data_IF_818888964965
#
_entry.id   IF_818888964965
#
_cell.length_a   1.000
_cell.length_b   1.000
_cell.length_c   1.000
_cell.angle_alpha   90.00
_cell.angle_beta   90.00
_cell.angle_gamma   90.00
#
_symmetry.space_group_name_H-M   'P 1'
#
loop_
_entity.id
_entity.type
_entity.pdbx_description
1 polymer ?
#
# COMPACT_ATOMS: atom_id res chain seq x y z
N UNK A 1 0.55 29.06 -5.60
CA UNK A 1 -1.01 27.95 -4.65
C UNK A 1 -1.97 27.86 -5.12
N UNK A 2 -2.67 28.64 -6.72
CA UNK A 2 -3.73 28.06 -7.40
C UNK A 2 -3.58 26.99 -7.98
N UNK A 3 -2.69 26.82 -8.50
CA UNK A 3 -2.46 25.23 -8.94
C UNK A 3 -2.70 23.88 -8.70
N UNK A 4 -2.17 23.99 -7.37
CA UNK A 4 -2.35 22.79 -6.41
C UNK A 4 -4.00 22.53 -6.28
N UNK A 5 -4.46 23.60 -5.59
CA UNK A 5 -5.98 23.51 -5.67
C UNK A 5 -6.91 23.46 -6.86
N UNK A 6 -6.49 23.45 -8.14
CA UNK A 6 -6.91 23.37 -9.01
C UNK A 6 -6.66 21.58 -9.44
N UNK A 7 -5.50 21.36 -9.10
CA UNK A 7 -5.46 19.58 -9.25
C UNK A 7 -5.77 18.88 -8.51
N UNK A 8 -5.99 19.10 -6.98
CA UNK A 8 -6.77 18.27 -6.20
C UNK A 8 -8.45 18.07 -6.28
N UNK A 9 -8.75 19.85 -7.14
CA UNK A 9 -10.22 19.39 -7.81
C UNK A 9 -10.43 18.74 -8.85
N UNK A 10 -9.17 18.63 -9.94
CA UNK A 10 -9.30 17.81 -10.88
C UNK A 10 -9.51 16.39 -10.64
N UNK A 11 -9.01 15.78 -9.30
CA UNK A 11 -8.55 14.26 -9.13
C UNK A 11 -9.92 14.14 -8.54
N UNK A 12 -10.64 15.28 -7.38
CA UNK A 12 -11.90 14.54 -7.09
C UNK A 12 -12.93 14.77 -7.44
N UNK A 13 -12.44 15.20 -9.25
CA UNK A 13 -13.95 15.41 -9.39
C UNK A 13 -14.12 13.90 -11.00
N UNK A 14 -12.38 13.34 -11.19
CA UNK A 14 -12.57 12.03 -11.64
C UNK A 14 -13.09 11.28 -11.39
N UNK A 15 -13.55 10.44 -11.97
CA UNK A 15 -14.09 8.99 -11.97
C UNK A 15 -13.18 7.97 -12.09
N UNK A 16 -12.18 8.61 -11.53
CA UNK A 16 -10.82 7.28 -12.32
C UNK A 16 -9.85 7.13 -11.06
N UNK A 17 -9.65 5.96 -10.25
CA UNK A 17 -8.89 5.72 -9.24
C UNK A 17 -7.25 5.48 -9.88
N UNK A 18 -6.36 6.16 -9.33
CA UNK A 18 -5.04 6.19 -9.80
C UNK A 18 -4.41 5.60 -8.78
N UNK A 19 -3.26 4.68 -9.16
CA UNK A 19 -2.47 3.45 -8.45
C UNK A 19 -1.16 4.34 -8.42
N UNK A 20 -0.49 4.27 -7.47
CA UNK A 20 1.01 4.32 -7.12
C UNK A 20 1.99 3.74 -6.43
N UNK A 21 3.37 2.90 -6.65
CA UNK A 21 3.35 2.01 -6.44
C UNK A 21 4.76 2.86 -5.84
N UNK A 22 5.45 2.39 -4.77
CA UNK A 22 6.24 3.18 -3.67
C UNK A 22 7.32 1.82 -3.46
N UNK A 23 8.03 1.20 -4.19
CA UNK A 23 9.04 0.26 -4.02
C UNK A 23 10.59 0.94 -3.36
N UNK A 24 11.12 -0.13 -2.23
CA UNK A 24 12.71 0.60 -1.77
C UNK A 24 12.69 -0.70 -0.17
N UNK A 25 13.80 -0.45 0.09
CA UNK A 25 14.07 -1.47 0.75
C UNK A 25 13.69 -1.07 2.50
N UNK A 26 13.66 -1.38 3.69
CA UNK A 26 13.14 -1.24 5.01
C UNK A 26 14.27 0.45 5.09
N UNK A 27 13.62 1.62 5.59
CA UNK A 27 14.22 2.63 6.31
C UNK A 27 14.69 3.04 5.31
N UNK A 28 14.58 3.05 4.06
CA UNK A 28 14.80 3.71 2.63
C UNK A 28 13.73 5.47 2.61
N UNK A 29 13.19 5.35 3.23
CA UNK A 29 11.63 6.66 3.52
C UNK A 29 10.83 6.74 2.52
N UNK A 30 10.47 5.14 2.31
CA UNK A 30 8.87 5.61 1.63
C UNK A 30 8.07 5.80 2.52
N UNK A 31 7.72 5.54 3.85
CA UNK A 31 6.88 6.07 4.66
C UNK A 31 6.36 7.26 4.63
N UNK A 32 7.84 7.88 4.70
CA UNK A 32 7.68 9.57 4.65
C UNK A 32 7.35 10.04 3.63
N UNK A 33 7.77 9.34 2.25
CA UNK A 33 7.55 9.52 1.02
C UNK A 33 6.24 9.74 0.78
N UNK A 34 5.23 8.89 0.87
CA UNK A 34 4.20 8.05 0.64
C UNK A 34 2.93 9.36 1.63
N UNK A 35 3.63 9.68 3.37
CA UNK A 35 2.91 10.66 4.20
C UNK A 35 2.71 12.05 3.37
N UNK A 36 4.45 12.29 2.62
CA UNK A 36 4.42 13.47 2.16
C UNK A 36 3.47 13.65 0.49
N UNK A 37 2.27 12.68 0.04
CA UNK A 37 1.64 12.71 -0.92
C UNK A 37 1.00 13.12 -0.72
N UNK A 38 0.09 11.83 0.96
CA UNK A 38 -1.10 12.25 1.19
C UNK A 38 -1.39 13.47 2.26
N UNK A 39 -0.49 14.46 2.81
CA UNK A 39 -0.52 15.60 3.11
C UNK A 39 -0.50 16.45 2.40
N UNK A 40 -0.22 16.70 1.05
CA UNK A 40 0.10 17.51 0.13
C UNK A 40 -1.94 17.37 -0.55
N UNK A 41 -2.24 16.44 -0.42
CA UNK A 41 -3.46 15.88 -1.01
C UNK A 41 -4.06 15.74 -0.65
N UNK A 42 -4.29 15.42 0.50
CA UNK A 42 -5.31 15.40 1.66
C UNK A 42 -5.86 13.86 2.08
N UNK A 43 -6.04 13.61 3.15
CA UNK A 43 -7.02 12.16 3.36
C UNK A 43 -7.88 11.48 2.66
N UNK A 44 -8.56 12.41 2.47
CA UNK A 44 -10.02 12.12 1.97
C UNK A 44 -9.69 11.73 0.55
N UNK A 45 -9.18 11.74 -0.18
CA UNK A 45 -8.45 11.72 -1.65
C UNK A 45 -7.70 10.41 -1.49
N UNK A 46 -6.36 10.25 -0.41
CA UNK A 46 -5.74 9.18 -0.88
C UNK A 46 -5.66 8.29 0.36
N UNK A 47 -5.68 6.85 -0.03
CA UNK A 47 -5.83 5.83 0.41
C UNK A 47 -4.06 5.48 0.54
N UNK A 48 -3.62 4.42 1.27
CA UNK A 48 -2.58 3.91 1.52
C UNK A 48 -2.27 2.39 1.90
N UNK A 49 -2.08 1.58 0.90
CA UNK A 49 -1.67 0.03 1.03
C UNK A 49 -0.28 -0.49 1.69
N UNK A 50 -0.59 -1.33 2.46
CA UNK A 50 0.93 -1.51 3.07
C UNK A 50 0.95 -3.29 2.06
N UNK A 51 2.13 -3.44 1.39
CA UNK A 51 2.53 -4.37 0.95
C UNK A 51 2.38 -5.56 2.00
N UNK A 52 3.63 -5.64 3.26
CA UNK A 52 3.35 -6.24 3.79
C UNK A 52 2.29 -6.60 4.94
N UNK A 53 1.25 -6.41 4.34
CA UNK A 53 -0.25 -6.84 4.86
C UNK A 53 -0.65 -8.13 3.88
N UNK A 54 0.34 -7.93 3.08
CA UNK A 54 0.24 -9.72 2.02
C UNK A 54 1.37 -10.66 2.53
N UNK A 55 1.79 -10.68 3.53
CA UNK A 55 2.46 -11.44 4.13
C UNK A 55 1.69 -12.79 4.18
N UNK A 56 2.25 -13.96 3.70
CA UNK A 56 1.62 -15.34 3.78
C UNK A 56 1.96 -16.13 5.38
N UNK A 57 3.51 -15.42 6.05
CA UNK A 57 3.43 -15.58 7.51
C UNK A 57 3.98 -14.93 7.96
N UNK A 58 3.65 -15.20 9.58
CA UNK A 58 4.48 -14.03 10.70
C UNK A 58 5.45 -14.05 10.69
N UNK A 59 6.21 -13.42 11.88
CA UNK A 59 7.61 -13.31 12.02
C UNK A 59 8.40 -14.46 12.97
N UNK A 60 7.51 -14.98 13.64
CA UNK A 60 8.13 -16.57 14.33
C UNK A 60 7.78 -17.88 13.13
N UNK A 61 6.91 -17.71 12.28
CA UNK A 61 6.63 -18.74 11.76
C UNK A 61 7.91 -18.75 9.91
N UNK A 62 8.18 -17.51 9.45
CA UNK A 62 9.25 -17.16 8.69
C UNK A 62 11.06 -17.49 9.32
N UNK A 63 10.85 -17.32 10.22
CA UNK A 63 12.08 -17.52 11.39
C UNK A 63 11.84 -19.39 11.18
N UNK A 64 10.82 -19.72 11.56
CA UNK A 64 10.87 -21.53 11.44
C UNK A 64 11.11 -22.38 10.46
N UNK A 65 10.99 -21.27 8.85
CA UNK A 65 10.78 -22.16 7.64
C UNK A 65 12.47 -21.37 7.32
N UNK A 66 13.59 -20.39 7.71
CA UNK A 66 14.12 -19.70 7.73
C UNK A 66 13.93 -19.01 6.43
N UNK A 67 13.45 -18.31 6.17
CA UNK A 67 12.85 -17.40 4.65
C UNK A 67 12.80 -15.91 5.21
N UNK A 68 13.43 -14.95 4.35
CA UNK A 68 12.96 -13.35 5.02
C UNK A 68 11.66 -13.18 4.68
N UNK A 69 11.42 -11.94 5.01
CA UNK A 69 9.78 -11.62 4.30
C UNK A 69 10.17 -10.74 2.99
N UNK A 70 11.44 -10.72 2.13
CA UNK A 70 12.05 -10.28 0.74
C UNK A 70 11.84 -11.63 -0.29
N UNK A 71 11.49 -12.66 0.56
CA UNK A 71 11.21 -13.64 -0.65
C UNK A 71 9.63 -13.55 -1.03
N UNK A 72 9.76 -13.64 -2.14
CA UNK A 72 8.42 -13.67 -3.13
C UNK A 72 7.46 -14.89 -2.78
N UNK A 73 7.90 -16.11 -1.79
CA UNK A 73 6.95 -17.61 -1.63
C UNK A 73 6.66 -16.71 -0.42
N UNK A 74 7.28 -15.84 0.66
CA UNK A 74 6.48 -15.28 2.16
C UNK A 74 5.00 -14.34 1.74
N UNK A 75 4.91 -13.84 0.52
CA UNK A 75 4.25 -12.94 0.19
C UNK A 75 2.80 -13.77 -0.75
N UNK A 76 1.75 -13.11 -0.49
CA UNK A 76 0.27 -13.71 -1.73
C UNK A 76 0.46 -12.34 -2.64
N UNK A 77 1.23 -12.21 -3.44
CA UNK A 77 1.59 -11.60 -4.89
C UNK A 77 0.14 -11.98 -5.98
N UNK A 78 -0.66 -12.77 -5.63
CA UNK A 78 -1.68 -13.27 -6.92
C UNK A 78 -2.63 -12.43 -6.05
N UNK A 79 -2.85 -12.26 -4.74
CA UNK A 79 -3.94 -11.52 -4.20
C UNK A 79 -3.70 -10.11 -3.89
N UNK A 80 -2.25 -9.66 -3.89
CA UNK A 80 -1.98 -8.33 -4.44
C UNK A 80 -2.43 -8.05 -5.83
N UNK A 81 -2.60 -8.57 -6.71
CA UNK A 81 -2.64 -8.19 -7.88
C UNK A 81 -4.26 -8.02 -8.04
N UNK A 82 -4.85 -9.46 -7.77
CA UNK A 82 -6.91 -9.50 -7.51
C UNK A 82 -6.91 -8.18 -6.50
N UNK A 83 -6.65 -7.93 -5.15
CA UNK A 83 -7.13 -6.34 -4.69
C UNK A 83 -6.68 -5.27 -5.71
N UNK A 84 -5.11 -4.77 -6.35
CA UNK A 84 -5.31 -3.67 -6.71
C UNK A 84 -5.77 -3.61 -8.22
N UNK A 85 -6.62 -4.78 -9.01
CA UNK A 85 -7.18 -4.73 -10.26
C UNK A 85 -8.76 -4.15 -9.54
N UNK A 86 -9.46 -4.67 -8.37
CA UNK A 86 -10.92 -4.55 -8.09
C UNK A 86 -11.01 -2.94 -7.59
N UNK A 87 -9.24 -2.50 -6.73
CA UNK A 87 -9.92 -1.30 -6.10
C UNK A 87 -9.31 -0.62 -7.78
N UNK A 88 -8.80 -0.87 -8.45
CA UNK A 88 -8.65 0.26 -9.71
C UNK A 88 -9.75 0.09 -10.60
N UNK A 89 -10.93 -0.63 -10.42
CA UNK A 89 -12.08 -0.52 -10.95
C UNK A 89 -13.41 0.03 -9.76
N UNK A 90 -12.97 0.59 -8.65
CA UNK A 90 -13.65 1.53 -8.25
C UNK A 90 -14.69 0.43 -6.71
N UNK A 91 -14.42 -0.66 -6.95
CA UNK A 91 -14.76 -1.57 -6.26
C UNK A 91 -13.68 -1.69 -4.73
N UNK A 92 -14.50 -1.99 -3.29
CA UNK A 92 -13.95 -2.39 -1.92
C UNK A 92 -13.48 -3.60 -2.19
N UNK A 93 -12.19 -3.77 -0.92
CA UNK A 93 -11.56 -5.31 -0.72
C UNK A 93 -11.94 -5.33 0.68
N UNK A 94 -11.61 -6.65 1.22
CA UNK A 94 -11.08 -7.16 2.64
C UNK A 94 -9.63 -7.46 2.06
N UNK A 95 -9.14 -6.58 2.63
CA UNK A 95 -7.59 -7.20 2.72
C UNK A 95 -7.28 -7.78 4.78
N UNK A 96 -5.90 -8.40 4.55
CA UNK A 96 -5.76 -8.53 5.75
C UNK A 96 -5.11 -7.45 6.44
N UNK A 97 -4.65 -7.36 7.78
CA UNK A 97 -3.49 -6.07 8.55
C UNK A 97 -2.57 -6.48 9.16
N UNK A 98 -1.10 -6.71 8.59
CA UNK A 98 -0.03 -7.24 9.50
C UNK A 98 0.45 -6.08 10.10
N UNK A 99 0.17 -6.79 11.87
CA UNK A 99 0.93 -6.19 12.71
C UNK A 99 2.15 -6.15 13.18
N UNK A 100 2.81 -4.64 12.82
CA UNK A 100 4.66 -4.60 13.28
C UNK A 100 4.87 -4.97 14.63
N UNK A 101 4.35 -4.67 15.27
CA UNK A 101 4.53 -4.71 16.89
C UNK A 101 4.60 -5.82 17.41
N UNK A 102 3.58 -7.09 16.75
CA UNK A 102 3.26 -7.98 17.07
C UNK A 102 4.57 -9.06 15.89
N UNK A 103 4.33 -9.03 14.90
CA UNK A 103 5.17 -9.52 13.92
C UNK A 103 3.66 -10.96 13.19
N UNK A 104 2.59 -10.44 13.28
CA UNK A 104 1.25 -11.59 12.89
C UNK A 104 0.56 -10.69 12.10
#
# INVERSE_FOLDING_TARGET
MSQVHDFKKFLSESARVYIIGVAGDSGSGKSTFTSGIRNILGEDLVATISLDDYHLYGRDERNSLNITPLNPAANDLARLERDVAQLKQGHGIEKMQYNHSTGT
#
